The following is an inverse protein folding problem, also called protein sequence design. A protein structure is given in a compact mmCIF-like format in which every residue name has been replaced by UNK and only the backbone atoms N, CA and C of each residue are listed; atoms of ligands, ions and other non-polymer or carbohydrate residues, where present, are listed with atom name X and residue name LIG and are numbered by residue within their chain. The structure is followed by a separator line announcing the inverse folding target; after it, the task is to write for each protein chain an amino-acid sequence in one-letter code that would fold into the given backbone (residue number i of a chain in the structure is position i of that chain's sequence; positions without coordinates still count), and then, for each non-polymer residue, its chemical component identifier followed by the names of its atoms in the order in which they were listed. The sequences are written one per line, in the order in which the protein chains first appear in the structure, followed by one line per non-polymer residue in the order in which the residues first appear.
data_IF_487907711602
#
_entry.id   IF_487907711602
#
_cell.length_a   1.000
_cell.length_b   1.000
_cell.length_c   1.000
_cell.angle_alpha   90.00
_cell.angle_beta   90.00
_cell.angle_gamma   90.00
#
_symmetry.space_group_name_H-M   'P 1'
#
loop_
_entity.id
_entity.type
_entity.pdbx_description
1 polymer ?
#
# COMPACT_ATOMS: atom_id res chain seq x y z
N UNK A 1 -11.62 -16.82 28.43
CA UNK A 1 -10.73 -16.06 27.38
C UNK A 1 -10.46 -14.60 27.91
N UNK A 2 -9.35 -14.73 28.42
CA UNK A 2 -8.64 -13.57 28.75
C UNK A 2 -8.41 -12.48 27.87
N UNK A 3 -8.93 -11.43 27.97
CA UNK A 3 -9.01 -10.16 26.59
C UNK A 3 -7.31 -9.69 26.97
N UNK A 4 -6.39 -9.55 26.01
CA UNK A 4 -4.87 -9.23 26.20
C UNK A 4 -4.67 -8.05 26.63
N UNK A 5 -4.39 -7.18 27.29
CA UNK A 5 -3.79 -6.87 28.50
C UNK A 5 -3.61 -5.18 27.37
N UNK A 6 -4.07 -4.38 27.34
CA UNK A 6 -3.71 -3.06 26.39
C UNK A 6 -2.66 -1.99 26.91
N UNK A 7 -2.04 -2.54 27.75
CA UNK A 7 -0.80 -2.27 28.73
C UNK A 7 0.81 -1.95 27.33
N UNK A 8 0.43 -2.74 26.27
CA UNK A 8 1.27 -2.70 25.39
C UNK A 8 1.33 -1.93 24.44
N UNK A 9 -0.05 -1.13 24.17
CA UNK A 9 0.23 0.41 23.43
C UNK A 9 0.30 1.30 24.28
N UNK A 10 1.60 2.06 23.54
CA UNK A 10 2.58 3.50 24.28
C UNK A 10 1.38 4.11 23.85
N UNK A 11 0.32 5.14 24.76
CA UNK A 11 -0.54 5.85 24.32
C UNK A 11 -0.27 6.72 22.82
N UNK A 12 1.07 6.89 22.05
CA UNK A 12 1.48 7.72 21.45
C UNK A 12 2.53 6.16 20.58
N UNK A 13 1.79 5.57 19.22
CA UNK A 13 1.91 5.16 18.49
C UNK A 13 3.50 5.52 17.76
N UNK A 14 4.62 5.35 17.86
CA UNK A 14 5.67 5.77 17.31
C UNK A 14 5.52 5.19 15.61
N UNK A 15 5.22 6.56 14.38
CA UNK A 15 5.25 6.41 13.62
C UNK A 15 6.08 5.71 12.20
N UNK A 16 7.27 5.85 13.02
CA UNK A 16 8.86 4.64 12.30
C UNK A 16 9.88 4.78 13.17
N UNK A 17 10.25 3.36 12.87
CA UNK A 17 11.48 3.23 13.96
C UNK A 17 12.93 3.89 13.72
N UNK A 18 12.85 4.29 12.03
CA UNK A 18 13.80 4.48 11.59
C UNK A 18 14.15 6.49 11.81
N UNK A 19 13.20 6.92 12.53
CA UNK A 19 13.38 8.28 12.65
C UNK A 19 13.27 8.77 14.29
N UNK A 20 13.87 10.04 14.24
CA UNK A 20 13.76 10.47 15.72
C UNK A 20 12.31 11.12 15.80
N UNK A 21 12.16 11.34 17.76
CA UNK A 21 10.83 11.60 18.18
C UNK A 21 10.95 13.08 17.61
N UNK A 22 11.84 14.09 17.26
CA UNK A 22 11.76 15.30 16.79
C UNK A 22 11.32 15.60 15.73
N UNK A 23 11.53 14.08 14.66
CA UNK A 23 11.19 14.71 13.34
C UNK A 23 9.55 13.74 13.29
N UNK A 24 9.13 13.33 13.95
CA UNK A 24 7.82 12.52 14.45
C UNK A 24 6.80 14.00 14.56
N UNK A 25 7.55 14.55 15.44
CA UNK A 25 6.79 15.76 15.95
C UNK A 25 6.60 16.68 14.84
N UNK A 26 7.83 17.11 14.41
CA UNK A 26 8.02 18.14 12.83
C UNK A 26 6.66 17.29 12.01
N UNK A 27 6.75 15.61 11.54
CA UNK A 27 5.50 15.81 10.80
C UNK A 27 4.20 15.63 11.09
N UNK A 28 3.76 15.31 12.28
CA UNK A 28 2.31 15.91 12.90
C UNK A 28 2.29 16.82 12.78
N UNK A 29 3.09 17.84 13.08
CA UNK A 29 3.07 19.17 12.80
C UNK A 29 2.79 19.74 11.44
N UNK A 30 3.40 19.40 10.85
CA UNK A 30 3.20 19.88 9.68
C UNK A 30 1.32 19.24 8.60
N UNK A 31 0.95 18.05 9.14
CA UNK A 31 -0.18 17.35 8.68
C UNK A 31 -1.22 18.19 9.01
N UNK A 32 -0.73 18.82 10.86
CA UNK A 32 -2.10 18.98 11.40
C UNK A 32 -2.25 20.61 10.60
N UNK A 33 -1.35 21.23 10.00
CA UNK A 33 -1.46 22.56 9.27
C UNK A 33 -1.56 22.50 7.71
N UNK A 34 -1.65 21.34 7.45
CA UNK A 34 -2.60 21.60 5.86
C UNK A 34 -3.42 21.23 5.77
N UNK A 35 -4.28 21.71 4.97
CA UNK A 35 -5.97 22.34 4.84
C UNK A 35 -6.23 20.70 4.21
N UNK A 36 -7.69 20.49 4.21
CA UNK A 36 -8.23 19.06 4.28
C UNK A 36 -8.19 18.71 2.38
N UNK A 37 -8.23 19.78 1.70
CA UNK A 37 -7.82 19.66 0.48
C UNK A 37 -6.14 19.27 -0.19
N UNK A 38 -5.55 19.51 1.06
CA UNK A 38 -3.72 19.47 0.40
C UNK A 38 -3.68 17.55 1.22
N UNK A 39 -3.88 17.93 1.79
CA UNK A 39 -4.15 16.71 2.41
C UNK A 39 -4.36 15.33 1.65
N UNK A 40 -5.78 15.58 1.38
CA UNK A 40 -6.10 14.75 -0.23
C UNK A 40 -5.21 14.67 -1.36
N UNK A 41 -4.97 15.90 -2.05
CA UNK A 41 -3.45 15.56 -2.84
C UNK A 41 -2.05 15.09 -2.37
N UNK A 42 -1.65 15.09 -1.56
CA UNK A 42 -0.48 14.69 -0.89
C UNK A 42 -1.04 12.85 -0.68
N UNK A 43 -1.76 12.42 -0.59
CA UNK A 43 -1.85 11.22 -0.26
C UNK A 43 -1.94 10.51 -1.80
N UNK A 44 -3.20 10.94 -2.45
CA UNK A 44 -3.25 10.68 -3.89
C UNK A 44 -2.42 10.46 -4.86
N UNK A 45 -1.44 11.74 -4.98
CA UNK A 45 -0.04 11.54 -5.22
C UNK A 45 0.73 10.66 -4.78
N UNK A 46 1.05 10.51 -3.20
CA UNK A 46 1.85 9.23 -2.87
C UNK A 46 1.36 7.89 -3.35
N UNK A 47 -0.01 7.76 -3.33
CA UNK A 47 -0.89 6.65 -4.01
C UNK A 47 -0.61 6.09 -4.93
N UNK A 48 -0.24 7.26 -6.18
CA UNK A 48 -0.65 7.05 -7.57
C UNK A 48 1.12 6.83 -8.06
N UNK A 49 2.51 7.14 -7.07
CA UNK A 49 3.05 7.27 -7.21
C UNK A 49 3.63 5.80 -6.51
N UNK A 50 2.90 5.14 -5.83
CA UNK A 50 3.55 3.62 -5.04
C UNK A 50 2.79 2.91 -6.06
N UNK A 51 1.78 2.70 -6.87
CA UNK A 51 1.81 2.73 -7.90
C UNK A 51 2.20 1.96 -8.94
N UNK A 52 2.63 2.95 -8.92
CA UNK A 52 3.48 3.34 -10.26
C UNK A 52 4.90 2.33 -10.14
N UNK A 53 5.73 2.56 -8.95
CA UNK A 53 6.73 1.64 -8.56
C UNK A 53 6.48 0.27 -9.08
N UNK A 54 5.11 0.03 -8.28
CA UNK A 54 4.76 -1.47 -8.13
C UNK A 54 4.90 -2.33 -9.13
N UNK A 55 4.15 -1.15 -10.07
CA UNK A 55 3.73 -1.63 -11.83
C UNK A 55 5.31 -1.92 -12.06
N UNK A 56 5.86 -1.31 -12.10
CA UNK A 56 7.72 -0.95 -12.61
C UNK A 56 8.55 -2.07 -12.48
N UNK A 57 8.30 -2.63 -10.93
CA UNK A 57 8.43 -3.78 -10.87
C UNK A 57 7.69 -4.99 -10.86
N UNK A 58 6.47 -4.80 -11.22
CA UNK A 58 6.00 -6.42 -11.42
C UNK A 58 6.37 -6.68 -12.97
N UNK A 59 6.54 -5.44 -13.90
CA UNK A 59 7.10 -5.51 -15.36
C UNK A 59 8.13 -5.79 -15.78
N UNK A 60 9.50 -5.66 -14.79
CA UNK A 60 10.33 -5.91 -14.03
C UNK A 60 10.78 -7.54 -14.19
N UNK A 61 10.00 -7.79 -13.47
CA UNK A 61 9.80 -9.51 -13.48
C UNK A 61 9.23 -10.21 -13.95
N UNK A 62 8.04 -9.84 -14.56
CA UNK A 62 7.78 -10.61 -15.80
C UNK A 62 7.39 -9.52 -17.26
N UNK A 63 8.60 -9.47 -17.65
CA UNK A 63 8.49 -8.64 -19.16
C UNK A 63 8.02 -9.20 -20.03
N UNK A 64 7.28 -10.47 -19.94
CA UNK A 64 6.50 -10.75 -21.36
C UNK A 64 5.16 -10.82 -21.00
N UNK A 65 4.45 -10.29 -19.48
CA UNK A 65 3.18 -10.32 -19.20
C UNK A 65 2.47 -9.05 -20.01
N UNK A 66 1.43 -9.60 -20.38
CA UNK A 66 0.61 -8.72 -20.81
C UNK A 66 -0.07 -7.24 -20.02
N UNK A 67 -0.11 -6.27 -20.43
CA UNK A 67 -1.08 -5.16 -19.83
C UNK A 67 -2.03 -5.34 -18.72
N UNK A 68 -2.87 -6.83 -18.93
CA UNK A 68 -4.33 -7.07 -18.37
C UNK A 68 -3.43 -8.00 -16.91
N UNK A 69 -2.41 -8.76 -17.57
CA UNK A 69 -1.39 -9.34 -16.44
C UNK A 69 -0.94 -8.30 -15.41
N UNK A 70 -0.08 -7.29 -15.56
CA UNK A 70 0.43 -6.68 -14.77
C UNK A 70 -0.88 -5.77 -13.99
N UNK A 71 -2.01 -5.84 -14.86
CA UNK A 71 -2.62 -4.97 -13.56
C UNK A 71 -3.37 -6.26 -12.74
N UNK A 72 -3.75 -6.92 -13.01
CA UNK A 72 -4.13 -8.29 -12.18
C UNK A 72 -3.27 -8.76 -11.08
N UNK A 73 -1.84 -8.75 -11.48
CA UNK A 73 -0.84 -8.56 -10.06
C UNK A 73 -0.49 -7.80 -9.57
N UNK A 74 -0.90 -6.30 -9.98
CA UNK A 74 -1.09 -4.77 -9.26
C UNK A 74 -2.42 -5.10 -8.73
N UNK A 75 -3.34 -6.16 -8.57
CA UNK A 75 -4.73 -5.86 -7.93
C UNK A 75 -4.37 -7.11 -6.78
N UNK A 76 -4.35 -7.93 -7.04
CA UNK A 76 -3.15 -9.24 -5.69
C UNK A 76 -2.35 -8.21 -4.83
N UNK A 77 -1.92 -7.72 -5.34
CA UNK A 77 -0.39 -6.61 -4.40
C UNK A 77 -1.51 -5.80 -3.80
N UNK A 78 -2.43 -4.97 -3.80
CA UNK A 78 -3.55 -4.48 -3.56
C UNK A 78 -4.49 -5.01 -3.02
N UNK A 79 -5.03 -5.76 -2.79
CA UNK A 79 -6.79 -6.24 -2.24
C UNK A 79 -6.19 -7.70 -2.29
N UNK A 80 -5.09 -8.37 -2.40
CA UNK A 80 -5.25 -9.60 -2.10
C UNK A 80 -5.47 -10.69 -2.95
N UNK A 81 -5.13 -11.91 -2.81
CA UNK A 81 -5.45 -13.03 -4.15
C UNK A 81 -7.18 -13.06 -4.15
N UNK A 82 -7.14 -13.51 -3.22
CA UNK A 82 -8.80 -13.92 -2.74
C UNK A 82 -9.61 -12.53 -3.27
N UNK A 83 -9.97 -11.72 -2.81
CA UNK A 83 -10.28 -10.47 -3.14
C UNK A 83 -10.14 -10.40 -5.01
N UNK A 84 -9.07 -10.42 -5.46
CA UNK A 84 -8.44 -10.29 -7.06
C UNK A 84 -9.72 -11.38 -7.67
N UNK A 85 -9.69 -12.36 -7.41
CA UNK A 85 -10.10 -13.30 -8.12
C UNK A 85 -11.43 -13.81 -8.12
N UNK A 86 -12.36 -12.77 -7.05
CA UNK A 86 -14.08 -12.43 -7.17
C UNK A 86 -13.88 -10.98 -7.57
N UNK A 87 -13.24 -10.21 -7.77
CA UNK A 87 -13.89 -9.25 -8.68
C UNK A 87 -13.05 -9.35 -9.98
N UNK A 88 -11.90 -10.18 -10.31
CA UNK A 88 -11.66 -10.15 -11.60
C UNK A 88 -11.19 -11.75 -11.70
N UNK A 89 -12.66 -12.54 -12.24
CA UNK A 89 -12.33 -14.12 -12.73
C UNK A 89 -11.44 -14.41 -13.38
N UNK A 90 -11.08 -13.79 -14.74
CA UNK A 90 -10.24 -13.92 -15.43
C UNK A 90 -8.83 -13.76 -15.44
N UNK A 91 -8.68 -13.94 -13.55
CA UNK A 91 -7.37 -13.89 -12.80
C UNK A 91 -6.62 -14.90 -12.78
N UNK A 92 -7.45 -15.99 -12.43
CA UNK A 92 -6.97 -17.26 -12.05
C UNK A 92 -6.08 -17.54 -13.78
N UNK A 93 -6.49 -17.70 -14.72
CA UNK A 93 -5.93 -18.39 -15.92
C UNK A 93 -4.95 -17.35 -16.01
N UNK A 94 -4.84 -16.04 -16.06
CA UNK A 94 -3.51 -15.42 -16.69
C UNK A 94 -2.57 -15.04 -15.43
N UNK A 95 -2.67 -15.19 -14.12
CA UNK A 95 -1.46 -15.47 -13.02
C UNK A 95 -0.83 -16.92 -12.65
N UNK A 96 -1.82 -17.90 -13.13
CA UNK A 96 -1.12 -19.26 -13.57
C UNK A 96 -0.19 -19.57 -14.27
N UNK A 97 -0.49 -18.94 -15.93
CA UNK A 97 0.40 -19.01 -16.65
C UNK A 97 1.58 -18.25 -16.98
N UNK A 98 2.41 -18.06 -15.60
CA UNK A 98 3.71 -17.16 -15.77
C UNK A 98 4.23 -17.79 -14.55
N UNK A 99 3.87 -18.51 -13.66
CA UNK A 99 5.11 -19.44 -12.75
C UNK A 99 6.04 -20.55 -13.27
#
# INVERSE_FOLDING_TARGET
MSVPDASGFSARGVLTADSTLAVERLQIDAWRRMSPLHKVRTVDGLTRTAQALALAGIRHRHPDASERECFLRLAVLKLGREATLRLYPDAAALLESSA
#
